data_IF_741716570758
#
_entry.id   IF_741716570758
#
_cell.length_a   1.000
_cell.length_b   1.000
_cell.length_c   1.000
_cell.angle_alpha   90.00
_cell.angle_beta   90.00
_cell.angle_gamma   90.00
#
_symmetry.space_group_name_H-M   'P 1'
#
loop_
_entity.id
_entity.type
_entity.pdbx_description
1 polymer ?
#
# COMPACT_ATOMS: atom_id res chain seq x y z
N UNK A 1 3.99 42.53 6.61
CA UNK A 1 4.52 42.86 5.35
C UNK A 1 5.15 41.04 5.33
N UNK A 2 4.40 39.88 4.86
CA UNK A 2 4.84 38.70 4.56
C UNK A 2 5.98 38.24 4.06
N UNK A 3 6.94 37.77 4.07
CA UNK A 3 8.75 37.79 2.81
C UNK A 3 8.01 36.55 2.73
N UNK A 4 7.87 36.84 0.95
CA UNK A 4 7.98 35.60 0.54
C UNK A 4 9.32 34.87 0.38
N UNK A 5 9.28 33.66 0.82
CA UNK A 5 10.34 32.38 0.71
C UNK A 5 10.89 32.17 -0.38
N UNK A 6 12.10 32.89 -1.15
CA UNK A 6 12.70 32.38 -1.97
C UNK A 6 12.55 30.89 -2.06
N UNK A 7 12.31 30.05 -3.28
CA UNK A 7 12.32 29.06 -3.66
C UNK A 7 13.21 28.74 -4.50
N UNK A 8 14.53 27.93 -4.36
CA UNK A 8 15.34 27.11 -4.69
C UNK A 8 15.31 26.73 -6.31
N UNK A 9 15.87 26.89 -7.04
CA UNK A 9 15.07 26.05 -8.58
C UNK A 9 15.97 24.75 -8.53
N UNK A 10 15.31 24.00 -8.85
CA UNK A 10 15.39 22.29 -8.47
C UNK A 10 16.26 22.02 -9.52
N UNK A 11 17.63 21.20 -9.21
CA UNK A 11 18.75 20.71 -9.88
C UNK A 11 18.87 19.48 -10.29
N UNK A 12 19.33 19.66 -11.46
CA UNK A 12 19.68 17.95 -11.86
C UNK A 12 20.08 17.00 -10.96
N UNK A 13 20.71 17.64 -10.29
CA UNK A 13 21.58 16.60 -8.77
C UNK A 13 20.41 16.16 -7.67
N UNK A 14 19.19 16.87 -7.84
CA UNK A 14 17.69 16.83 -6.93
C UNK A 14 17.36 15.43 -7.60
N UNK A 15 17.27 15.18 -8.65
CA UNK A 15 16.40 14.13 -8.82
C UNK A 15 17.19 12.29 -9.65
N UNK A 16 16.77 11.57 -8.49
CA UNK A 16 17.47 10.48 -8.53
C UNK A 16 17.07 9.49 -9.52
N UNK A 17 17.45 9.44 -10.10
CA UNK A 17 16.85 8.17 -11.40
C UNK A 17 17.18 7.20 -11.20
N UNK A 18 16.10 6.68 -10.76
CA UNK A 18 16.22 5.42 -10.22
C UNK A 18 15.74 3.81 -11.65
N UNK A 19 16.47 3.18 -11.59
CA UNK A 19 16.17 1.73 -13.16
C UNK A 19 14.66 1.61 -12.49
N UNK A 20 14.16 1.03 -13.72
CA UNK A 20 13.08 0.85 -14.03
C UNK A 20 12.65 -0.72 -13.19
N UNK A 21 13.99 -1.54 -13.53
CA UNK A 21 13.45 -2.70 -12.79
C UNK A 21 13.60 -2.91 -10.96
N UNK A 22 14.24 -1.83 -10.55
CA UNK A 22 14.39 -1.65 -9.21
C UNK A 22 13.13 -0.83 -8.83
N UNK A 23 12.54 -0.23 -9.50
CA UNK A 23 11.05 0.87 -9.36
C UNK A 23 10.66 -0.36 -9.21
N UNK A 24 10.03 -1.43 -10.31
CA UNK A 24 8.83 -2.31 -10.11
C UNK A 24 9.28 -3.08 -9.24
N UNK A 25 10.30 -3.84 -9.06
CA UNK A 25 10.54 -4.32 -7.96
C UNK A 25 9.93 -3.82 -6.39
N UNK A 26 10.04 -2.45 -6.24
CA UNK A 26 9.68 -2.05 -5.20
C UNK A 26 8.07 -1.43 -5.10
N UNK A 27 8.06 -1.22 -6.10
CA UNK A 27 6.45 -1.02 -6.29
C UNK A 27 5.57 -2.38 -5.74
N UNK A 28 6.12 -3.43 -6.26
CA UNK A 28 5.61 -4.86 -6.29
C UNK A 28 5.77 -5.28 -5.18
N UNK A 29 6.99 -5.16 -4.35
CA UNK A 29 6.95 -5.31 -2.61
C UNK A 29 5.80 -4.46 -2.37
N UNK A 30 5.86 -3.34 -1.94
CA UNK A 30 5.00 -2.09 -1.57
C UNK A 30 3.20 -2.90 -1.54
N UNK A 31 3.04 -3.18 -3.11
CA UNK A 31 1.50 -3.51 -3.50
C UNK A 31 0.90 -4.82 -2.68
N UNK A 32 2.40 -6.29 -2.22
CA UNK A 32 1.91 -7.18 -1.91
C UNK A 32 1.69 -6.73 -0.75
N UNK A 33 3.00 -6.12 0.34
CA UNK A 33 2.74 -5.79 1.81
C UNK A 33 1.45 -5.30 2.41
N UNK A 34 0.47 -4.47 1.19
CA UNK A 34 -0.72 -3.66 1.52
C UNK A 34 -1.31 -5.08 0.82
N UNK A 35 -1.73 -6.03 0.31
CA UNK A 35 -2.25 -6.94 -0.37
C UNK A 35 -2.25 -7.96 1.05
N UNK A 36 -0.82 -8.18 1.37
CA UNK A 36 -1.03 -8.91 2.53
C UNK A 36 -1.78 -8.71 3.94
N UNK A 37 -2.26 -7.43 4.37
CA UNK A 37 -2.46 -6.76 5.16
C UNK A 37 -4.16 -7.09 5.47
N UNK A 38 -4.57 -6.92 3.63
CA UNK A 38 -6.25 -7.12 3.11
C UNK A 38 -6.37 -8.37 2.98
N UNK A 39 -5.00 -9.66 2.66
CA UNK A 39 -5.36 -10.69 2.67
C UNK A 39 -6.03 -11.42 3.92
N UNK A 40 -5.34 -10.90 5.23
CA UNK A 40 -5.56 -11.71 6.61
C UNK A 40 -7.33 -10.97 7.02
N UNK A 41 -7.66 -9.99 6.95
CA UNK A 41 -8.99 -9.28 7.12
C UNK A 41 -9.79 -10.26 5.93
N UNK A 42 -9.44 -10.46 4.89
CA UNK A 42 -10.42 -11.03 3.72
C UNK A 42 -10.76 -12.44 4.42
N UNK A 43 -9.54 -13.34 4.61
CA UNK A 43 -10.06 -14.65 5.17
C UNK A 43 -10.35 -14.85 6.42
N UNK A 44 -10.29 -13.88 7.55
CA UNK A 44 -11.21 -13.85 8.68
C UNK A 44 -12.20 -13.81 8.47
N UNK A 45 -12.82 -12.61 7.53
CA UNK A 45 -14.50 -12.43 7.16
C UNK A 45 -14.93 -13.65 6.46
N UNK A 46 -14.01 -14.53 5.71
CA UNK A 46 -14.75 -15.51 4.98
C UNK A 46 -14.49 -16.84 5.86
N UNK A 47 -14.10 -16.71 7.33
CA UNK A 47 -13.99 -18.21 7.88
C UNK A 47 -14.92 -17.38 9.18
N UNK A 48 -15.58 -16.58 9.56
CA UNK A 48 -16.69 -15.82 10.16
C UNK A 48 -17.88 -16.22 9.77
N UNK A 49 -18.05 -15.82 8.23
CA UNK A 49 -19.02 -16.61 7.71
C UNK A 49 -19.52 -17.78 7.29
N UNK A 50 -18.11 -18.67 7.25
CA UNK A 50 -18.41 -20.28 7.09
C UNK A 50 -18.74 -20.65 8.42
N UNK A 51 -17.75 -20.24 9.21
CA UNK A 51 -18.37 -20.70 10.97
C UNK A 51 -19.85 -20.57 11.23
N UNK A 52 -19.99 -19.25 10.69
CA UNK A 52 -21.56 -18.93 11.20
C UNK A 52 -22.52 -19.90 10.42
N UNK A 53 -21.95 -20.47 9.23
CA UNK A 53 -23.15 -21.13 8.58
C UNK A 53 -23.09 -22.16 9.02
N UNK A 54 -21.59 -23.06 9.31
CA UNK A 54 -21.86 -24.32 9.71
C UNK A 54 -22.27 -24.26 10.86
N UNK A 55 -21.90 -23.83 11.88
CA UNK A 55 -22.22 -23.63 13.65
C UNK A 55 -23.68 -23.50 13.55
N UNK A 56 -24.36 -22.26 12.93
CA UNK A 56 -25.38 -21.58 12.93
C UNK A 56 -26.21 -21.71 11.74
N UNK A 57 -26.47 -23.07 10.84
CA UNK A 57 -27.30 -22.75 9.65
C UNK A 57 -28.57 -22.11 9.95
N UNK A 58 -28.62 -21.11 9.38
CA UNK A 58 -30.60 -20.23 10.09
C UNK A 58 -30.39 -19.55 11.23
N UNK A 59 -30.73 -18.42 11.75
CA UNK A 59 -30.54 -17.95 12.84
C UNK A 59 -31.24 -18.71 13.74
#
# INVERSE_FOLDING_TARGET
MLKRKKVKPITLRDVTIIDDGKLRKAITAASLGNAMEWFDFGVYGFVAYALGKVFFPGG
#
